data_IF_955779389696
#
_entry.id   IF_955779389696
#
_cell.length_a   1.000
_cell.length_b   1.000
_cell.length_c   1.000
_cell.angle_alpha   90.00
_cell.angle_beta   90.00
_cell.angle_gamma   90.00
#
_symmetry.space_group_name_H-M   'P 1'
#
loop_
_entity.id
_entity.type
_entity.pdbx_description
1 polymer ?
#
# COMPACT_ATOMS: atom_id res chain seq x y z
N UNK A 1 -1.96 -22.74 -13.39
CA UNK A 1 -3.16 -22.97 -11.85
C UNK A 1 -1.68 -22.72 -10.59
N UNK A 2 -0.29 -22.28 -11.15
CA UNK A 2 0.48 -22.42 -9.84
C UNK A 2 0.27 -21.33 -9.27
N UNK A 3 0.04 -20.20 -9.41
CA UNK A 3 0.11 -18.51 -8.60
C UNK A 3 -0.50 -18.95 -7.29
N UNK A 4 -2.11 -18.95 -7.40
CA UNK A 4 -3.06 -19.36 -6.59
C UNK A 4 -2.53 -19.53 -5.13
N UNK A 5 -1.64 -20.86 -5.28
CA UNK A 5 -0.94 -21.00 -4.11
C UNK A 5 -0.23 -19.93 -3.14
N UNK A 6 1.01 -19.64 -3.80
CA UNK A 6 1.83 -18.61 -3.70
C UNK A 6 1.04 -17.54 -2.95
N UNK A 7 0.47 -16.86 -3.16
CA UNK A 7 -0.60 -15.63 -2.54
C UNK A 7 -1.06 -15.59 -0.98
N UNK A 8 -1.44 -17.04 -1.12
CA UNK A 8 -1.96 -17.38 0.13
C UNK A 8 -1.32 -17.79 1.10
N UNK A 9 0.00 -18.48 0.72
CA UNK A 9 1.14 -18.63 1.44
C UNK A 9 1.78 -17.47 2.09
N UNK A 10 2.31 -16.03 1.12
CA UNK A 10 2.65 -15.06 1.05
C UNK A 10 1.77 -14.15 2.43
N UNK A 11 0.45 -14.62 2.23
CA UNK A 11 -0.59 -13.42 3.28
C UNK A 11 -0.77 -14.03 4.72
N UNK A 12 -0.32 -15.30 5.06
CA UNK A 12 -0.11 -15.91 6.26
C UNK A 12 0.65 -16.39 6.43
N UNK A 13 1.90 -15.80 6.16
CA UNK A 13 3.56 -15.15 6.65
C UNK A 13 3.87 -13.93 7.22
N UNK A 14 3.13 -13.04 6.33
CA UNK A 14 3.05 -11.96 6.45
C UNK A 14 2.48 -11.09 7.72
N UNK A 15 2.28 -11.99 8.44
CA UNK A 15 2.06 -11.02 9.71
C UNK A 15 3.07 -10.96 11.19
N UNK A 16 4.27 -12.26 10.59
CA UNK A 16 5.42 -12.09 11.37
C UNK A 16 6.55 -11.13 10.83
N UNK A 17 6.61 -10.36 9.66
CA UNK A 17 7.12 -9.19 9.40
C UNK A 17 6.45 -7.71 10.01
N UNK A 18 5.28 -8.31 9.99
CA UNK A 18 4.55 -6.97 10.07
C UNK A 18 4.62 -6.49 11.80
N UNK A 19 4.51 -7.66 12.49
CA UNK A 19 4.24 -7.63 14.37
C UNK A 19 6.02 -7.36 14.49
N UNK A 20 7.17 -7.68 13.92
CA UNK A 20 8.40 -7.08 13.73
C UNK A 20 8.87 -5.47 13.42
N UNK A 21 7.81 -5.84 12.30
CA UNK A 21 7.64 -3.78 12.19
C UNK A 21 7.08 -3.02 13.34
N UNK A 22 5.82 -3.68 13.78
CA UNK A 22 5.25 -3.25 14.66
C UNK A 22 6.51 -2.79 15.99
N UNK A 23 6.69 -3.90 16.54
CA UNK A 23 7.34 -4.29 17.95
C UNK A 23 8.84 -3.14 17.55
N UNK A 24 9.43 -2.82 16.61
CA UNK A 24 10.45 -1.78 15.92
C UNK A 24 10.06 -0.36 15.96
N UNK A 25 8.88 0.16 15.63
CA UNK A 25 7.93 1.01 16.06
C UNK A 25 8.03 1.53 17.20
N UNK A 26 8.12 0.19 18.17
CA UNK A 26 7.35 0.56 19.82
C UNK A 26 8.82 1.15 20.49
N UNK A 27 9.59 -0.28 20.40
CA UNK A 27 10.80 0.03 21.05
C UNK A 27 11.55 1.10 20.92
N UNK A 28 11.95 1.22 19.41
CA UNK A 28 13.15 1.79 18.91
C UNK A 28 12.71 3.08 18.79
N UNK A 29 11.30 3.84 19.16
CA UNK A 29 10.84 4.82 18.82
C UNK A 29 11.12 6.01 20.17
N UNK A 30 12.11 6.93 19.93
CA UNK A 30 12.42 7.91 21.10
C UNK A 30 11.16 9.12 21.22
N UNK A 31 10.73 8.96 20.12
CA UNK A 31 9.47 10.47 19.93
C UNK A 31 8.32 9.59 19.71
N UNK A 32 8.26 8.41 20.10
CA UNK A 32 6.76 8.40 20.33
C UNK A 32 5.52 9.30 20.55
N UNK A 33 5.79 9.56 21.54
CA UNK A 33 4.84 11.14 22.08
C UNK A 33 4.49 12.28 20.98
N UNK A 34 5.74 12.19 20.25
CA UNK A 34 5.59 12.90 18.76
C UNK A 34 4.82 12.38 17.54
N UNK A 35 4.97 11.69 17.30
CA UNK A 35 4.77 10.73 16.38
C UNK A 35 4.02 8.84 16.59
N UNK A 36 3.12 9.53 17.57
CA UNK A 36 2.41 8.00 17.83
C UNK A 36 1.51 7.15 16.61
N UNK A 37 1.19 8.55 15.36
CA UNK A 37 0.75 7.70 14.18
C UNK A 37 0.87 5.88 13.76
N UNK A 38 1.69 6.05 13.47
CA UNK A 38 2.44 4.87 12.53
C UNK A 38 2.87 3.57 13.17
N UNK A 39 3.17 3.90 14.66
CA UNK A 39 2.97 2.64 15.73
C UNK A 39 1.66 1.86 16.07
N UNK A 40 0.74 3.07 15.80
CA UNK A 40 -0.47 2.69 15.91
C UNK A 40 -1.56 2.11 15.19
N UNK A 41 -1.13 2.61 13.67
CA UNK A 41 -1.79 1.66 12.80
C UNK A 41 -1.19 0.19 12.26
N UNK A 42 0.08 0.46 12.25
CA UNK A 42 1.00 -1.12 12.18
C UNK A 42 0.09 -2.03 13.48
N UNK A 43 -0.02 -1.79 14.96
CA UNK A 43 -0.87 -3.09 15.83
C UNK A 43 -2.11 -2.95 15.22
N UNK A 44 -2.72 -2.05 14.40
CA UNK A 44 -4.19 -2.30 14.19
C UNK A 44 -3.75 -3.37 12.60
N UNK A 45 -3.01 -3.37 11.52
CA UNK A 45 -2.77 -3.95 10.73
C UNK A 45 -2.33 -5.24 11.04
N UNK A 46 -1.53 -5.43 12.15
CA UNK A 46 -0.88 -6.65 12.58
C UNK A 46 -2.13 -7.51 13.65
N UNK A 47 -2.76 -6.92 13.93
CA UNK A 47 -4.00 -7.55 14.78
C UNK A 47 -5.18 -8.08 13.33
N UNK A 48 -5.31 -7.17 12.38
CA UNK A 48 -5.98 -7.26 11.36
C UNK A 48 -5.67 -8.89 10.88
N UNK A 49 -4.35 -8.55 10.78
CA UNK A 49 -3.80 -9.87 9.69
C UNK A 49 -3.55 -10.97 10.59
N UNK A 50 -3.43 -10.86 11.76
CA UNK A 50 -3.51 -12.29 12.72
C UNK A 50 -5.09 -12.97 12.37
N UNK A 51 -6.18 -12.13 12.83
CA UNK A 51 -7.64 -11.88 12.63
C UNK A 51 -7.59 -12.65 11.57
N UNK A 52 -7.39 -12.03 10.45
CA UNK A 52 -7.60 -12.53 8.67
C UNK A 52 -6.81 -14.25 8.52
N UNK A 53 -5.69 -14.53 9.14
CA UNK A 53 -5.66 -15.54 8.37
C UNK A 53 -5.80 -16.60 10.04
N UNK A 54 -6.74 -16.05 11.20
CA UNK A 54 -7.25 -17.24 11.98
C UNK A 54 -8.58 -17.45 11.20
N UNK A 55 -9.44 -16.67 10.57
CA UNK A 55 -10.68 -16.99 9.92
C UNK A 55 -10.26 -17.80 8.81
N UNK A 56 -9.43 -17.43 7.84
CA UNK A 56 -8.74 -18.29 6.81
C UNK A 56 -8.62 -19.60 7.25
N UNK A 57 -7.83 -19.86 8.36
CA UNK A 57 -7.55 -21.74 8.34
C UNK A 57 -8.92 -22.30 9.23
N UNK A 58 -10.18 -20.88 9.87
CA UNK A 58 -10.88 -21.85 10.39
C UNK A 58 -11.80 -22.08 9.11
N UNK A 59 -11.54 -21.67 7.98
CA UNK A 59 -13.20 -21.85 6.97
C UNK A 59 -12.15 -22.23 6.05
N UNK A 60 -12.12 -23.78 6.52
CA UNK A 60 -12.06 -24.72 4.87
C UNK A 60 -12.46 -24.65 3.41
N UNK A 61 -14.03 -24.20 3.94
CA UNK A 61 -14.50 -24.45 2.16
C UNK A 61 -14.29 -22.77 1.83
N UNK A 62 -14.42 -21.67 2.24
CA UNK A 62 -13.42 -20.57 1.69
C UNK A 62 -12.37 -21.08 0.48
N UNK A 63 -11.94 -21.90 0.40
CA UNK A 63 -10.80 -22.19 -0.03
C UNK A 63 -11.41 -22.68 -1.18
N UNK A 64 -12.19 -23.39 -1.08
CA UNK A 64 -12.65 -24.17 -2.53
C UNK A 64 -13.45 -23.06 -3.45
N UNK A 65 -13.81 -21.62 -2.80
CA UNK A 65 -14.79 -20.48 -3.00
C UNK A 65 -14.07 -19.55 -4.61
N UNK A 66 -15.31 -19.67 -5.54
CA UNK A 66 -14.67 -18.58 -7.01
C UNK A 66 -14.65 -17.10 -5.83
N UNK A 67 -15.03 -16.98 -5.16
CA UNK A 67 -15.28 -15.47 -4.58
C UNK A 67 -13.87 -15.03 -4.10
N UNK A 68 -12.77 -16.21 -4.17
CA UNK A 68 -11.51 -16.11 -2.84
C UNK A 68 -10.40 -16.25 -3.76
N UNK A 69 -10.87 -16.64 -5.46
CA UNK A 69 -10.00 -16.03 -6.79
C UNK A 69 -9.75 -15.03 -6.51
N UNK A 70 -8.59 -14.40 -6.79
CA UNK A 70 -8.32 -12.83 -7.11
C UNK A 70 -8.03 -13.26 -8.94
N UNK A 71 -9.32 -12.59 -9.65
CA UNK A 71 -8.70 -12.31 -11.27
C UNK A 71 -7.52 -11.57 -11.39
N UNK A 72 -7.17 -11.66 -12.20
CA UNK A 72 -5.61 -11.58 -12.92
C UNK A 72 -5.28 -9.94 -12.63
N UNK A 73 -6.26 -8.77 -12.92
CA UNK A 73 -5.88 -7.90 -12.92
C UNK A 73 -5.80 -7.68 -11.26
N UNK A 74 -6.22 -7.74 -10.66
CA UNK A 74 -6.60 -7.93 -8.67
C UNK A 74 -5.20 -8.56 -8.32
N UNK A 75 -4.95 -9.67 -8.50
CA UNK A 75 -3.42 -10.47 -8.50
C UNK A 75 -2.32 -9.54 -8.58
N UNK A 76 -2.42 -8.75 -10.09
CA UNK A 76 -1.15 -8.06 -10.69
C UNK A 76 -1.72 -6.58 -9.91
N UNK A 77 -2.43 -5.84 -9.54
CA UNK A 77 -2.56 -4.88 -8.53
C UNK A 77 -1.76 -4.86 -7.25
N UNK A 78 -2.11 -6.16 -6.31
CA UNK A 78 -1.81 -6.44 -5.26
C UNK A 78 -0.31 -6.59 -5.32
N UNK A 79 0.28 -7.43 -6.37
CA UNK A 79 1.42 -7.85 -6.50
C UNK A 79 2.62 -6.75 -6.35
N UNK A 80 2.36 -5.75 -7.43
CA UNK A 80 2.80 -4.54 -7.82
C UNK A 80 2.80 -3.36 -6.58
N UNK A 81 1.69 -3.38 -5.81
CA UNK A 81 1.65 -2.50 -4.60
C UNK A 81 2.29 -3.30 -3.63
N UNK A 82 2.20 -4.63 -3.47
CA UNK A 82 3.45 -5.02 -2.31
C UNK A 82 4.70 -5.29 -2.62
N UNK A 83 5.70 -5.39 -4.41
CA UNK A 83 6.59 -4.93 -4.60
C UNK A 83 6.87 -3.22 -4.36
N UNK A 84 6.10 -1.97 -4.54
CA UNK A 84 6.15 -1.21 -4.12
C UNK A 84 6.74 -0.96 -2.41
N UNK A 85 5.50 -1.55 -1.31
CA UNK A 85 5.87 -1.67 -0.05
C UNK A 85 7.17 -1.79 0.28
N UNK A 86 7.92 -2.87 -0.36
CA UNK A 86 8.93 -3.64 0.52
C UNK A 86 9.82 -2.89 -0.42
N UNK A 87 9.90 -2.21 -1.69
CA UNK A 87 11.06 -1.26 -2.36
C UNK A 87 11.23 -0.03 -1.23
N UNK A 88 9.84 0.11 -0.73
CA UNK A 88 9.77 1.68 0.48
C UNK A 88 10.66 0.99 2.18
N UNK A 89 10.41 -0.18 2.66
CA UNK A 89 10.76 -1.05 3.48
C UNK A 89 12.58 -0.68 3.28
N UNK A 90 12.62 -1.25 2.17
CA UNK A 90 14.23 -1.40 2.04
C UNK A 90 14.55 -0.09 2.26
N UNK A 91 14.41 0.93 1.26
CA UNK A 91 14.38 2.52 1.51
C UNK A 91 14.56 2.66 3.16
N UNK A 92 13.45 2.24 3.91
CA UNK A 92 13.10 2.49 5.28
C UNK A 92 14.35 2.27 6.33
N UNK A 93 14.57 0.99 5.69
CA UNK A 93 15.80 0.32 6.93
C UNK A 93 17.37 0.37 6.15
N UNK A 94 17.02 1.06 4.71
CA UNK A 94 18.31 0.92 3.84
C UNK A 94 19.98 1.70 4.57
N UNK A 95 20.17 1.82 5.84
CA UNK A 95 20.88 2.78 6.50
C UNK A 95 20.48 4.01 6.45
N UNK A 96 20.61 4.33 7.95
CA UNK A 96 20.31 5.22 8.94
C UNK A 96 21.48 6.33 8.57
N UNK A 97 22.92 5.70 8.07
CA UNK A 97 23.75 6.95 7.64
C UNK A 97 23.64 7.38 6.87
N UNK A 98 22.60 6.93 5.96
CA UNK A 98 23.10 7.58 4.07
C UNK A 98 21.86 8.88 4.34
N UNK A 99 21.17 8.40 4.83
CA UNK A 99 19.92 9.02 4.70
C UNK A 99 19.41 10.18 5.77
N UNK A 100 19.89 9.78 6.75
CA UNK A 100 19.21 10.52 8.60
C UNK A 100 18.13 10.50 8.78
N UNK A 101 17.48 9.22 8.03
CA UNK A 101 15.99 8.59 8.90
C UNK A 101 15.99 7.78 9.68
N UNK A 102 14.97 7.01 10.17
CA UNK A 102 14.47 6.63 11.35
C UNK A 102 13.32 5.82 11.18
N UNK A 103 13.49 4.53 10.73
CA UNK A 103 12.63 3.18 10.60
C UNK A 103 11.54 3.57 11.68
N UNK A 104 12.09 3.41 13.15
CA UNK A 104 10.92 3.54 13.93
C UNK A 104 9.93 4.66 14.00
N UNK A 105 10.32 6.04 13.65
CA UNK A 105 9.40 6.96 13.28
C UNK A 105 8.90 7.01 12.17
N UNK A 106 8.89 5.84 11.55
CA UNK A 106 9.12 6.28 9.41
C UNK A 106 9.13 7.24 9.00
N UNK A 107 10.50 7.68 9.03
CA UNK A 107 10.89 9.05 8.66
C UNK A 107 12.45 8.65 8.17
N UNK A 108 11.85 9.10 6.62
CA UNK A 108 12.73 8.71 5.36
C UNK A 108 13.96 10.23 5.31
N UNK A 109 14.27 10.37 6.54
CA UNK A 109 15.53 11.17 6.08
C UNK A 109 14.88 12.93 6.00
N UNK A 110 16.14 13.92 5.90
CA UNK A 110 15.47 14.84 5.57
C UNK A 110 15.11 15.42 4.17
N UNK A 111 14.48 16.30 3.86
CA UNK A 111 13.70 16.54 2.30
C UNK A 111 15.00 17.39 2.12
N UNK A 112 15.09 17.60 0.99
CA UNK A 112 15.74 18.27 0.09
C UNK A 112 15.53 19.89 0.09
N UNK A 113 16.93 20.28 0.59
CA UNK A 113 16.71 21.61 1.25
C UNK A 113 16.39 22.43 -0.68
N UNK A 114 15.90 23.72 -0.33
CA UNK A 114 15.22 24.67 -1.53
C UNK A 114 17.12 25.69 -1.48
N UNK A 115 17.36 25.67 -3.02
CA UNK A 115 18.56 26.49 -2.84
C UNK A 115 18.68 28.28 -1.65
N UNK A 116 19.33 28.08 -1.02
CA UNK A 116 19.23 29.08 -0.13
C UNK A 116 19.00 28.94 1.27
N UNK A 117 18.03 27.79 1.71
CA UNK A 117 17.71 26.81 3.21
C UNK A 117 18.57 26.58 4.11
N UNK A 118 19.31 26.86 5.30
CA UNK A 118 19.97 26.35 5.90
C UNK A 118 19.57 24.59 6.52
N UNK A 119 20.59 23.90 6.72
CA UNK A 119 20.20 22.79 7.22
C UNK A 119 19.18 22.54 8.61
N UNK A 120 19.45 23.63 9.28
CA UNK A 120 18.23 24.11 10.82
C UNK A 120 16.80 23.99 10.55
N UNK A 121 16.73 24.15 8.19
CA UNK A 121 15.31 24.67 8.49
C UNK A 121 14.76 23.82 7.53
N UNK A 122 15.68 22.21 7.28
CA UNK A 122 15.29 21.30 7.04
C UNK A 122 14.26 20.43 7.31
N UNK A 123 12.97 19.94 6.12
CA UNK A 123 11.82 19.38 6.97
C UNK A 123 12.40 17.94 6.58
N UNK A 124 12.00 17.08 8.09
CA UNK A 124 11.33 15.95 7.88
C UNK A 124 10.75 15.34 6.82
N UNK A 125 11.19 13.89 6.66
CA UNK A 125 10.45 13.39 5.50
C UNK A 125 9.55 11.89 6.41
N UNK A 126 8.69 12.72 7.07
CA UNK A 126 8.12 11.19 8.11
C UNK A 126 6.79 11.18 7.66
N UNK A 127 6.12 10.06 7.47
CA UNK A 127 5.27 9.61 6.76
C UNK A 127 4.41 9.15 8.30
N UNK A 128 2.61 9.23 8.44
CA UNK A 128 1.96 9.18 9.53
C UNK A 128 2.30 10.60 10.21
N UNK A 129 2.67 12.14 9.67
CA UNK A 129 2.29 12.90 10.54
C UNK A 129 1.09 13.03 10.94
N UNK A 130 0.57 13.73 11.77
CA UNK A 130 -0.81 14.04 12.39
C UNK A 130 -1.50 15.37 11.17
N UNK A 131 -0.89 15.54 9.68
CA UNK A 131 -1.55 16.36 9.02
C UNK A 131 -2.80 15.75 8.05
N UNK A 132 -3.70 16.45 7.60
CA UNK A 132 -4.73 15.62 6.65
C UNK A 132 -4.30 14.99 5.59
N UNK A 133 -3.32 15.67 4.55
CA UNK A 133 -2.40 15.05 3.45
C UNK A 133 -1.81 13.56 4.17
N UNK A 134 -1.32 13.27 5.02
CA UNK A 134 -0.83 11.92 5.63
C UNK A 134 -1.82 10.53 5.67
N UNK A 135 -3.09 11.19 5.99
CA UNK A 135 -4.32 10.22 5.74
C UNK A 135 -4.61 10.09 4.66
N UNK A 136 -5.12 11.23 3.99
CA UNK A 136 -5.45 10.91 2.75
C UNK A 136 -4.76 10.28 2.08
N UNK A 137 -3.52 10.23 1.79
CA UNK A 137 -2.38 9.03 0.81
C UNK A 137 -2.83 7.70 1.18
N UNK A 138 -2.90 7.39 2.45
CA UNK A 138 -3.52 5.88 3.37
C UNK A 138 -5.09 5.64 2.73
N UNK A 139 -5.94 6.99 3.13
CA UNK A 139 -7.30 6.30 2.37
C UNK A 139 -7.57 6.17 0.70
N UNK A 140 -6.79 6.87 0.25
CA UNK A 140 -6.36 6.21 -1.49
C UNK A 140 -5.70 4.95 -1.43
N UNK A 141 -4.83 4.88 -0.83
CA UNK A 141 -5.18 3.41 -0.89
C UNK A 141 -5.52 2.49 -0.26
N UNK A 142 -6.70 2.40 0.75
CA UNK A 142 -7.14 2.55 1.24
C UNK A 142 -8.92 1.96 0.71
N UNK A 143 -8.85 2.39 -0.68
CA UNK A 143 -10.05 1.89 -1.53
C UNK A 143 -9.57 0.41 -2.57
N UNK A 144 -8.36 -0.42 -1.99
CA UNK A 144 -8.24 -1.29 -2.40
C UNK A 144 -9.00 -2.32 -1.29
N UNK A 145 -9.94 -2.10 -0.70
CA UNK A 145 -10.92 -2.97 -0.21
C UNK A 145 -11.94 -3.29 -1.29
N UNK A 146 -11.75 -2.37 -2.30
CA UNK A 146 -13.18 -2.89 -3.24
C UNK A 146 -12.54 -3.63 -4.25
N UNK A 147 -10.76 -3.97 -4.28
CA UNK A 147 -10.49 -5.54 -5.02
C UNK A 147 -11.66 -6.47 -4.67
N UNK A 148 -12.58 -6.66 -3.37
CA UNK A 148 -12.44 -8.13 -2.63
C UNK A 148 -14.02 -8.34 -3.34
N UNK A 149 -14.51 -9.31 -3.55
CA UNK A 149 -15.93 -9.39 -4.46
C UNK A 149 -16.73 -9.46 -2.91
N UNK A 150 -16.38 -10.14 -1.70
CA UNK A 150 -17.41 -10.27 -0.49
C UNK A 150 -17.78 -9.01 -0.35
N UNK A 151 -16.47 -7.89 -0.56
CA UNK A 151 -17.06 -6.38 0.07
C UNK A 151 -17.66 -5.86 -1.05
N UNK A 152 -18.04 -6.04 -2.28
CA UNK A 152 -19.22 -6.13 -3.24
C UNK A 152 -20.49 -6.25 -3.41
N UNK A 153 -20.56 -7.73 -2.99
CA UNK A 153 -21.78 -8.57 -1.84
C UNK A 153 -22.22 -8.02 -0.67
N UNK A 154 -21.69 -7.83 0.39
CA UNK A 154 -22.02 -7.61 1.38
C UNK A 154 -21.77 -6.45 2.19
N UNK A 155 -21.41 -5.08 1.48
CA UNK A 155 -21.33 -4.31 2.03
C UNK A 155 -21.81 -3.62 0.95
N UNK A 156 -21.04 -3.66 -0.28
CA UNK A 156 -21.72 -2.28 -0.80
C UNK A 156 -23.16 -2.76 -1.82
N UNK A 157 -23.76 -3.85 -2.49
CA UNK A 157 -25.20 -4.01 -2.78
C UNK A 157 -26.30 -3.62 -1.83
N UNK A 158 -25.41 -3.97 -0.35
CA UNK A 158 -26.79 -3.61 0.87
C UNK A 158 -27.16 -2.19 1.54
N UNK A 159 -25.75 -1.96 1.55
CA UNK A 159 -25.92 -0.19 1.34
C UNK A 159 -26.54 0.78 0.35
N UNK A 160 -26.26 0.30 -1.24
CA UNK A 160 -26.25 1.14 -2.23
C UNK A 160 -27.98 0.64 -2.75
N UNK A 161 -28.19 -0.70 -2.72
CA UNK A 161 -29.44 -1.30 -2.98
C UNK A 161 -29.24 -1.24 -4.81
N UNK A 162 -27.91 -0.89 -5.64
CA UNK A 162 -28.18 -0.68 -6.84
C UNK A 162 -27.15 -1.29 -7.45
N UNK A 163 -27.17 -1.81 -8.86
CA UNK A 163 -26.02 -2.31 -9.17
C UNK A 163 -25.09 -1.23 -10.18
N UNK A 164 -25.30 -0.55 -10.52
CA UNK A 164 -24.73 0.59 -10.71
C UNK A 164 -23.30 0.82 -9.19
N UNK A 165 -23.15 0.65 -7.95
CA UNK A 165 -22.75 1.18 -7.00
C UNK A 165 -21.46 -0.09 -7.11
N UNK A 166 -21.74 -1.21 -7.63
CA UNK A 166 -20.29 -2.00 -7.99
C UNK A 166 -19.82 -1.13 -9.16
N UNK A 167 -20.16 -0.84 -10.10
CA UNK A 167 -19.14 -0.40 -10.99
C UNK A 167 -18.64 1.19 -10.01
N UNK A 168 -19.26 1.79 -9.35
CA UNK A 168 -18.66 2.97 -8.47
C UNK A 168 -17.68 2.29 -7.57
N UNK A 169 -17.68 0.98 -6.72
CA UNK A 169 -16.62 0.62 -6.04
C UNK A 169 -15.69 -0.39 -6.94
N UNK A 170 -15.73 -0.32 -8.10
CA UNK A 170 -14.81 -0.84 -9.13
C UNK A 170 -13.86 0.20 -9.51
N UNK A 171 -14.18 1.30 -10.11
CA UNK A 171 -13.64 2.83 -10.10
C UNK A 171 -13.13 3.49 -9.07
N UNK A 172 -13.53 3.03 -7.95
CA UNK A 172 -12.92 3.52 -6.87
C UNK A 172 -11.17 2.39 -6.80
N UNK A 173 -11.41 1.26 -6.67
CA UNK A 173 -10.83 0.30 -6.68
C UNK A 173 -9.58 0.14 -7.65
N UNK A 174 -9.69 0.95 -8.49
CA UNK A 174 -8.81 1.42 -9.96
C UNK A 174 -8.13 3.04 -9.61
N UNK A 175 -9.10 3.51 -8.87
CA UNK A 175 -8.68 5.04 -8.44
C UNK A 175 -7.18 5.45 -7.44
N UNK A 176 -7.10 3.90 -6.77
CA UNK A 176 -5.67 3.66 -5.74
C UNK A 176 -4.23 4.13 -6.30
N UNK A 177 -4.40 3.65 -8.19
CA UNK A 177 -3.27 3.59 -8.99
C UNK A 177 -2.60 5.17 -9.39
N UNK A 178 -3.87 6.32 -9.27
CA UNK A 178 -3.27 7.48 -9.82
C UNK A 178 -2.78 8.00 -8.40
N UNK A 179 -2.62 7.88 -7.76
CA UNK A 179 -1.78 8.74 -6.61
C UNK A 179 -0.39 8.11 -6.72
N UNK A 180 0.00 6.76 -7.00
CA UNK A 180 1.15 6.37 -7.04
C UNK A 180 1.83 6.88 -8.84
N UNK A 181 0.60 6.90 -9.70
CA UNK A 181 1.49 7.66 -11.11
C UNK A 181 1.70 8.99 -10.91
N UNK A 182 0.44 9.55 -9.79
CA UNK A 182 0.86 11.45 -10.30
C UNK A 182 2.53 11.51 -9.14
N UNK A 183 2.38 10.85 -8.04
CA UNK A 183 3.65 10.62 -7.12
C UNK A 183 5.13 10.52 -7.83
N UNK A 184 4.97 9.30 -8.48
CA UNK A 184 6.56 9.19 -9.33
C UNK A 184 6.89 10.23 -10.48
N UNK A 185 5.38 10.71 -11.30
CA UNK A 185 5.64 11.55 -12.10
C UNK A 185 6.13 13.16 -11.87
N UNK A 186 5.64 13.35 -10.73
CA UNK A 186 5.80 14.59 -10.04
C UNK A 186 6.99 15.22 -9.62
N UNK A 187 7.69 13.49 -9.24
CA UNK A 187 8.76 13.63 -7.99
C UNK A 187 10.01 13.10 -9.22
N UNK A 188 9.74 12.42 -9.96
CA UNK A 188 10.60 11.78 -10.96
C UNK A 188 11.09 12.87 -12.02
N UNK A 189 10.26 13.94 -12.10
CA UNK A 189 10.19 15.63 -12.76
C UNK A 189 11.56 16.48 -12.19
N UNK A 190 10.86 16.39 -10.77
CA UNK A 190 11.24 17.92 -9.91
C UNK A 190 12.52 17.51 -9.05
N UNK A 191 12.94 15.84 -9.11
CA UNK A 191 13.59 15.63 -7.46
C UNK A 191 14.10 14.22 -8.03
N UNK A 192 14.41 14.17 -9.93
CA UNK A 192 14.51 12.78 -9.65
C UNK A 192 16.62 12.28 -9.23
N UNK A 193 17.13 13.23 -9.05
CA UNK A 193 18.49 13.31 -8.53
C UNK A 193 18.55 12.76 -6.96
N UNK A 194 17.55 13.81 -6.20
CA UNK A 194 17.12 13.31 -4.88
C UNK A 194 16.06 12.69 -4.39
N UNK A 195 15.41 11.79 -5.26
CA UNK A 195 14.35 10.77 -5.88
C UNK A 195 14.21 10.16 -4.06
N UNK A 196 15.38 9.22 -3.80
CA UNK A 196 15.27 8.90 -2.39
C UNK A 196 14.92 9.29 -1.10
N UNK A 197 15.08 10.49 -1.26
CA UNK A 197 14.92 11.73 -0.49
C UNK A 197 13.74 12.45 -0.27
N UNK A 198 12.91 12.61 -1.37
CA UNK A 198 11.67 13.39 -2.11
C UNK A 198 10.55 12.81 -1.29
N UNK A 199 9.77 13.27 -1.07
CA UNK A 199 7.95 13.29 -0.60
C UNK A 199 7.61 12.14 -0.85
N UNK A 200 8.14 11.19 -2.19
CA UNK A 200 7.63 9.71 -2.57
C UNK A 200 7.76 9.24 -1.90
N UNK A 201 8.87 9.05 -0.77
CA UNK A 201 8.79 7.96 0.22
C UNK A 201 7.72 8.08 1.13
N UNK A 202 8.08 8.87 1.84
CA UNK A 202 6.38 8.71 2.70
C UNK A 202 5.01 8.76 2.04
N UNK A 203 4.94 9.70 1.30
CA UNK A 203 3.54 9.59 0.56
C UNK A 203 3.41 8.44 0.33
N UNK A 204 4.19 7.97 -0.42
CA UNK A 204 3.87 6.28 -1.11
C UNK A 204 3.59 5.20 0.20
N UNK A 205 4.46 5.20 1.18
CA UNK A 205 4.56 4.48 2.02
C UNK A 205 2.98 4.89 2.94
N UNK A 206 2.73 5.91 2.65
CA UNK A 206 1.12 6.21 3.75
C UNK A 206 0.51 5.34 2.61
N UNK A 207 0.17 5.48 1.65
CA UNK A 207 -0.72 4.59 0.00
C UNK A 207 -0.35 3.65 0.77
N UNK A 208 0.82 3.36 0.83
CA UNK A 208 1.19 1.74 0.65
C UNK A 208 0.55 0.50 1.85
N UNK A 209 0.71 1.27 3.25
CA UNK A 209 0.13 1.08 4.37
C UNK A 209 -1.39 0.80 4.53
N UNK A 210 -2.19 1.47 3.53
CA UNK A 210 -3.54 1.70 3.41
C UNK A 210 -3.84 0.86 2.51
N UNK A 211 -3.46 -0.01 1.44
CA UNK A 211 -3.20 -0.34 0.58
C UNK A 211 -3.26 -1.99 1.55
N UNK A 212 -2.19 -2.20 2.47
CA UNK A 212 -2.16 -3.50 2.99
C UNK A 212 -3.37 -3.59 4.23
N UNK A 213 -3.75 -2.32 4.79
CA UNK A 213 -4.70 -2.78 5.55
C UNK A 213 -6.39 -2.69 4.92
N UNK A 214 -6.38 -2.30 3.37
CA UNK A 214 -7.40 -2.66 3.07
C UNK A 214 -7.42 -4.17 2.39
N UNK A 215 -6.31 -4.45 1.69
CA UNK A 215 -6.27 -5.81 1.50
C UNK A 215 -6.67 -7.07 2.57
N UNK A 216 -5.71 -6.74 3.79
CA UNK A 216 -6.52 -7.45 4.91
C UNK A 216 -7.87 -7.78 5.14
N UNK A 217 -8.37 -6.19 5.22
CA UNK A 217 -9.79 -5.89 5.72
C UNK A 217 -10.51 -6.97 4.78
N UNK A 218 -10.55 -6.55 2.98
CA UNK A 218 -11.22 -7.27 2.24
C UNK A 218 -10.66 -8.95 2.15
N UNK A 219 -10.18 -9.10 2.75
CA UNK A 219 -9.80 -10.85 2.89
C UNK A 219 -10.56 -11.15 4.27
N UNK A 220 -9.85 -10.48 5.22
CA UNK A 220 -10.91 -11.06 6.41
C UNK A 220 -12.60 -10.55 6.01
N UNK A 221 -13.22 -10.28 5.77
CA UNK A 221 -14.71 -10.05 5.22
C UNK A 221 -15.34 -11.42 4.23
N UNK A 222 -13.99 -11.47 3.41
CA UNK A 222 -14.58 -12.98 2.38
C UNK A 222 -14.58 -13.76 3.28
N UNK A 223 -14.27 -14.00 4.31
CA UNK A 223 -13.12 -15.32 5.20
C UNK A 223 -14.47 -15.55 6.19
N UNK A 224 -14.76 -14.20 6.83
CA UNK A 224 -16.20 -13.98 7.58
C UNK A 224 -17.58 -14.97 6.86
N UNK A 225 -17.52 -14.08 5.34
CA UNK A 225 -18.78 -14.69 4.83
C UNK A 225 -18.97 -16.14 4.19
N UNK A 226 -17.82 -16.23 4.50
CA UNK A 226 -18.14 -18.26 4.36
C UNK A 226 -18.01 -18.74 2.47
N UNK A 227 -17.92 -17.78 1.47
CA UNK A 227 -17.74 -18.42 0.34
C UNK A 227 -19.15 -18.64 0.12
N UNK A 228 -20.64 -17.80 0.33
CA UNK A 228 -21.65 -18.36 -0.02
C UNK A 228 -21.75 -18.14 -1.37
N UNK A 229 -22.11 -19.20 -2.23
CA UNK A 229 -22.42 -18.80 -3.51
C UNK A 229 -23.36 -17.55 -4.12
N UNK A 230 -23.43 -16.51 -5.21
CA UNK A 230 -24.54 -15.87 -5.24
C UNK A 230 -25.65 -16.55 -6.26
N UNK A 231 -26.66 -16.09 -6.38
CA UNK A 231 -27.71 -16.43 -7.24
C UNK A 231 -27.32 -16.38 -8.83
N UNK A 232 -27.51 -17.42 -9.64
CA UNK A 232 -26.81 -17.71 -10.89
C UNK A 232 -27.52 -16.63 -11.76
N UNK A 233 -28.60 -16.05 -11.51
CA UNK A 233 -29.13 -14.57 -12.21
C UNK A 233 -28.82 -13.50 -12.51
N UNK A 234 -28.10 -13.32 -11.16
CA UNK A 234 -27.43 -11.93 -11.23
C UNK A 234 -26.25 -12.27 -11.99
N UNK A 235 -25.87 -13.36 -12.24
CA UNK A 235 -24.54 -13.67 -12.56
C UNK A 235 -24.07 -12.93 -14.13
N UNK A 236 -24.89 -12.77 -15.25
CA UNK A 236 -24.90 -12.34 -16.67
C UNK A 236 -24.26 -11.76 -16.69
N UNK A 237 -25.49 -10.67 -16.56
CA UNK A 237 -24.96 -8.83 -16.63
C UNK A 237 -24.07 -8.74 -15.85
N UNK A 238 -23.20 -9.33 -14.42
CA UNK A 238 -22.44 -9.17 -13.63
C UNK A 238 -21.27 -9.75 -14.50
N UNK A 239 -21.40 -10.28 -15.22
CA UNK A 239 -19.99 -11.49 -16.03
C UNK A 239 -19.64 -10.41 -17.22
N UNK A 240 -20.56 -9.57 -18.00
CA UNK A 240 -20.24 -8.67 -18.89
C UNK A 240 -19.23 -7.89 -18.23
N UNK A 241 -19.89 -7.04 -17.37
CA UNK A 241 -19.43 -5.78 -16.48
C UNK A 241 -17.88 -6.35 -15.97
N UNK A 242 -18.12 -7.46 -15.73
CA UNK A 242 -16.59 -8.11 -14.62
C UNK A 242 -15.92 -8.54 -15.76
N UNK A 243 -15.75 -8.94 -16.61
CA UNK A 243 -14.68 -8.89 -17.94
C UNK A 243 -14.02 -7.42 -18.62
N UNK A 244 -14.60 -6.46 -18.41
CA UNK A 244 -14.72 -5.23 -18.88
C UNK A 244 -13.87 -4.41 -17.29
N UNK A 245 -14.33 -4.60 -16.48
CA UNK A 245 -13.44 -4.35 -15.08
C UNK A 245 -11.95 -5.13 -14.71
N UNK A 246 -12.32 -6.74 -14.74
CA UNK A 246 -10.95 -6.97 -15.33
C UNK A 246 -9.83 -6.76 -16.16
N UNK A 247 -10.74 -6.33 -17.20
CA UNK A 247 -9.64 -5.45 -18.46
C UNK A 247 -9.27 -4.13 -17.58
N UNK A 248 -10.18 -3.25 -17.46
CA UNK A 248 -9.10 -1.98 -16.20
C UNK A 248 -7.94 -2.51 -15.37
N UNK A 249 -8.70 -3.37 -14.57
CA UNK A 249 -7.90 -3.68 -13.89
C UNK A 249 -6.47 -4.18 -14.22
N UNK A 250 -6.43 -5.14 -15.19
CA UNK A 250 -5.21 -5.88 -15.56
C UNK A 250 -4.39 -3.91 -16.52
N UNK A 251 -5.03 -3.26 -16.97
CA UNK A 251 -4.29 -1.96 -17.50
C UNK A 251 -3.61 -1.00 -16.24
N UNK A 252 -4.79 -0.99 -15.08
CA UNK A 252 -4.13 -0.24 -13.59
C UNK A 252 -3.01 -0.90 -13.34
N UNK A 253 -2.88 -2.23 -13.47
CA UNK A 253 -1.94 -3.24 -12.46
C UNK A 253 -0.78 -3.55 -13.24
N UNK A 254 -0.68 -3.45 -14.99
CA UNK A 254 0.58 -2.81 -15.50
C UNK A 254 0.83 -1.77 -15.38
N UNK A 255 0.42 -0.14 -15.60
CA UNK A 255 0.28 0.81 -15.23
C UNK A 255 1.29 0.83 -13.57
N UNK A 256 0.63 0.03 -12.62
CA UNK A 256 1.66 0.46 -11.57
C UNK A 256 2.85 -0.39 -11.19
N UNK A 257 2.76 -1.44 -12.16
CA UNK A 257 3.82 -1.94 -12.57
C UNK A 257 5.53 -1.44 -13.24
N UNK A 258 4.80 -0.26 -13.79
CA UNK A 258 5.66 0.68 -14.73
C UNK A 258 6.14 1.53 -13.69
N UNK A 259 4.94 1.66 -12.75
CA UNK A 259 5.60 2.68 -11.29
C UNK A 259 6.57 2.19 -10.94
N UNK A 260 6.26 1.18 -10.27
CA UNK A 260 7.52 0.30 -9.09
C UNK A 260 8.78 0.15 -10.06
N UNK A 261 8.85 0.07 -11.86
CA UNK A 261 9.78 -0.20 -11.65
C UNK A 261 10.80 1.37 -11.96
N UNK A 262 9.82 2.09 -12.25
CA UNK A 262 10.58 3.57 -12.72
C UNK A 262 10.87 4.22 -11.19
N UNK A 263 10.28 3.41 -10.22
CA UNK A 263 10.49 3.62 -8.70
C UNK A 263 11.99 3.45 -8.26
N UNK A 264 12.29 2.02 -8.78
CA UNK A 264 13.39 1.03 -8.21
C UNK A 264 14.08 1.75 -9.13
N UNK A 265 14.15 2.20 -10.51
CA UNK A 265 15.78 3.31 -11.48
C UNK A 265 15.82 4.10 -10.37
N UNK A 266 14.74 5.17 -10.46
CA UNK A 266 15.12 6.17 -9.68
C UNK A 266 15.47 6.28 -8.20
N UNK A 267 15.30 5.25 -7.38
CA UNK A 267 16.09 4.99 -6.63
C UNK A 267 17.18 4.53 -6.52
N UNK A 268 17.73 3.39 -7.28
CA UNK A 268 19.17 3.25 -7.45
C UNK A 268 19.80 4.50 -8.09
N UNK A 269 19.14 5.38 -8.46
CA UNK A 269 20.23 6.95 -9.32
C UNK A 269 20.11 7.40 -8.18
N UNK A 270 19.66 7.57 -7.28
CA UNK A 270 19.42 8.35 -5.89
C UNK A 270 19.86 8.05 -4.78
N UNK A 271 20.77 7.07 -4.69
CA UNK A 271 21.09 6.14 -3.97
C UNK A 271 22.27 6.65 -3.02
N UNK A 272 23.39 7.26 -3.69
CA UNK A 272 24.27 7.48 -3.20
C UNK A 272 24.74 9.05 -2.80
N UNK A 273 23.35 9.57 -2.39
CA UNK A 273 23.29 11.21 -1.72
C UNK A 273 23.56 10.73 -0.36
N UNK A 274 25.11 10.82 -0.18
CA UNK A 274 25.30 10.96 1.88
C UNK A 274 24.41 12.58 1.63
N UNK A 275 24.07 13.10 2.80
CA UNK A 275 23.81 14.27 3.20
C UNK A 275 24.92 15.06 3.87
N UNK A 276 25.97 14.29 4.66
CA UNK A 276 27.19 14.93 5.02
C UNK A 276 27.98 15.15 3.59
N UNK A 277 28.32 14.93 2.26
CA UNK A 277 28.83 15.39 1.52
C UNK A 277 28.48 16.49 0.55
N UNK A 278 27.15 16.89 0.44
CA UNK A 278 26.44 18.02 -0.27
C UNK A 278 26.51 18.79 0.28
N UNK A 279 27.35 19.43 1.88
CA UNK A 279 27.02 20.76 2.83
C UNK A 279 29.12 21.21 2.51
N UNK A 280 29.83 20.36 2.27
CA UNK A 280 31.46 20.40 1.98
C UNK A 280 31.51 21.16 0.96
N UNK A 281 31.21 21.21 -0.23
CA UNK A 281 31.61 21.82 -1.24
C UNK A 281 31.30 23.12 -1.78
N UNK A 282 30.26 23.67 -0.83
CA UNK A 282 30.11 25.00 -1.62
C UNK A 282 30.74 26.01 -0.35
N UNK A 283 31.38 25.86 0.52
CA UNK A 283 32.40 26.72 1.38
C UNK A 283 33.65 27.30 0.72
#
# INVERSE_FOLDING_TARGET
MPMLISYRMCLMAAPIPLLALTIITFVDNPNLSKYPAAPIILVLITLLSFLTAYYLRKNKDVKKSPIYKCDKGTALLIGCSGGLCLMLLFRLFGFYGNFGGRASEFNFGLKSLKPGEELDDAEENIAFSLSFNSFGHCFQGGSAIFLFAAVHRDIVLPILKRPEGLILADLLANSMIVYPVYNIVKRGIKAGSTFATSSFCNNASEWGIGVVFAVYLGLLISAISGGKTEDPRKTLLLTRTQMLLNTIRLVSGTVLAIVSIAAAILFGHSWHINIDESHTDDR
#
